data_IF_238183825738
#
_entry.id   IF_238183825738
#
_cell.length_a   1.000
_cell.length_b   1.000
_cell.length_c   1.000
_cell.angle_alpha   90.00
_cell.angle_beta   90.00
_cell.angle_gamma   90.00
#
_symmetry.space_group_name_H-M   'P 1'
#
loop_
_entity.id
_entity.type
_entity.pdbx_description
1 polymer ?
#
# COMPACT_ATOMS: atom_id res chain seq x y z
N UNK A 1 -12.28 0.07 -17.34
CA UNK A 1 -12.10 1.45 -17.26
C UNK A 1 -10.54 1.69 -17.32
N UNK A 2 -9.33 0.81 -17.78
CA UNK A 2 -8.20 1.24 -18.22
C UNK A 2 -7.73 0.91 -19.46
N UNK A 3 -8.72 0.24 -19.99
CA UNK A 3 -8.42 -0.25 -21.83
C UNK A 3 -7.85 0.76 -22.62
N UNK A 4 -6.57 0.13 -22.93
CA UNK A 4 -5.49 1.17 -24.11
C UNK A 4 -5.12 2.56 -23.34
N UNK A 5 -5.58 2.86 -21.47
CA UNK A 5 -4.67 3.57 -20.89
C UNK A 5 -4.23 3.45 -19.64
N UNK A 6 -3.45 2.68 -19.39
CA UNK A 6 -2.60 1.90 -18.55
C UNK A 6 -2.29 3.19 -17.13
N UNK A 7 -1.58 4.53 -17.77
CA UNK A 7 -1.43 5.59 -16.83
C UNK A 7 -2.49 6.17 -16.06
N UNK A 8 -3.80 5.90 -16.83
CA UNK A 8 -4.61 6.13 -15.45
C UNK A 8 -5.54 5.63 -14.21
N UNK A 9 -4.66 4.57 -13.96
CA UNK A 9 -3.84 3.32 -13.17
C UNK A 9 -3.51 3.69 -11.85
N UNK A 10 -2.05 5.18 -12.57
CA UNK A 10 -1.54 5.70 -11.43
C UNK A 10 -1.58 7.05 -11.30
N UNK A 11 -1.75 7.39 -12.18
CA UNK A 11 -2.13 9.28 -11.62
C UNK A 11 -3.70 9.70 -12.17
N UNK A 12 -3.61 10.99 -11.86
CA UNK A 12 -5.81 11.48 -11.74
C UNK A 12 -6.31 10.57 -11.20
N UNK A 13 -7.50 11.64 -11.27
CA UNK A 13 -8.90 11.34 -10.23
C UNK A 13 -9.34 9.58 -10.61
N UNK A 14 -8.92 8.51 -11.78
CA UNK A 14 -9.03 7.56 -11.85
C UNK A 14 -8.47 6.44 -11.21
N UNK A 15 -7.50 7.12 -10.43
CA UNK A 15 -6.43 6.16 -9.75
C UNK A 15 -6.92 5.91 -8.11
N UNK A 16 -7.73 7.27 -7.71
CA UNK A 16 -8.24 6.67 -6.77
C UNK A 16 -9.07 6.18 -6.30
N UNK A 17 -9.25 5.44 -5.06
CA UNK A 17 -9.52 4.05 -4.28
C UNK A 17 -10.17 4.94 -3.43
N UNK A 18 -11.88 4.59 -2.89
CA UNK A 18 -12.22 5.11 -1.74
C UNK A 18 -10.87 5.29 -0.74
N UNK A 19 -10.85 6.25 0.01
CA UNK A 19 -9.81 6.33 1.35
C UNK A 19 -10.54 5.56 2.54
N UNK A 20 -9.82 4.28 2.82
CA UNK A 20 -10.18 3.60 4.13
C UNK A 20 -9.45 3.28 5.16
N UNK A 21 -8.28 4.04 5.03
CA UNK A 21 -7.71 3.96 6.20
C UNK A 21 -7.90 4.43 7.59
N UNK A 22 -8.60 5.96 7.53
CA UNK A 22 -9.55 6.18 8.42
C UNK A 22 -10.40 5.64 9.14
N UNK A 23 -11.04 5.08 8.50
CA UNK A 23 -12.05 3.73 8.85
C UNK A 23 -11.56 2.69 9.32
N UNK A 24 -10.19 2.18 8.81
CA UNK A 24 -9.84 0.98 9.24
C UNK A 24 -9.44 1.48 10.74
N UNK A 25 -8.48 2.60 10.81
CA UNK A 25 -8.00 3.49 12.61
C UNK A 25 -8.96 2.93 13.12
N UNK A 26 -10.68 4.03 13.07
CA UNK A 26 -11.10 3.74 13.69
C UNK A 26 -11.62 2.67 13.83
N UNK A 27 -11.80 1.38 13.20
CA UNK A 27 -12.38 0.23 13.75
C UNK A 27 -11.28 -0.64 14.71
N UNK A 28 -9.30 -0.34 14.76
CA UNK A 28 -8.92 -1.08 15.54
C UNK A 28 -8.90 0.18 17.03
N UNK A 29 -9.24 1.04 17.21
CA UNK A 29 -9.01 1.92 17.98
C UNK A 29 -10.45 1.16 18.69
N UNK A 30 -11.83 1.22 18.39
CA UNK A 30 -12.97 0.47 18.68
C UNK A 30 -12.63 -0.46 19.40
N UNK A 31 -11.68 -1.22 18.97
CA UNK A 31 -11.69 -3.13 19.34
C UNK A 31 -10.59 -2.82 20.25
N UNK A 32 -9.78 -2.16 20.08
CA UNK A 32 -7.92 -2.24 20.80
C UNK A 32 -7.74 -0.79 21.53
N UNK A 33 -8.14 0.32 21.10
CA UNK A 33 -7.69 1.63 21.56
C UNK A 33 -8.54 1.39 22.90
N UNK A 34 -7.10 2.42 24.02
CA UNK A 34 -7.41 2.57 24.90
C UNK A 34 -7.31 4.06 25.28
N UNK A 35 -6.72 5.27 24.89
CA UNK A 35 -6.62 6.68 24.89
C UNK A 35 -7.71 7.11 24.23
N UNK A 36 -8.31 8.23 24.79
CA UNK A 36 -9.48 9.37 23.80
C UNK A 36 -8.91 9.33 22.70
N UNK A 37 -9.98 9.02 21.53
CA UNK A 37 -9.90 9.27 20.16
C UNK A 37 -8.90 10.68 19.35
N UNK A 38 -9.69 11.64 20.21
CA UNK A 38 -9.25 13.11 20.09
C UNK A 38 -8.16 13.22 19.98
N UNK A 39 -7.13 12.65 21.54
CA UNK A 39 -5.89 12.40 21.89
C UNK A 39 -4.55 12.54 20.78
N UNK A 40 -5.54 11.41 19.84
CA UNK A 40 -4.28 10.90 18.98
C UNK A 40 -4.14 11.53 17.72
N UNK A 41 -5.00 12.65 17.60
CA UNK A 41 -4.78 13.55 16.52
C UNK A 41 -3.90 14.55 16.51
N UNK A 42 -3.55 15.19 17.90
CA UNK A 42 -3.01 16.45 18.51
C UNK A 42 -1.85 16.39 17.64
N UNK A 43 -0.17 15.35 17.73
CA UNK A 43 0.04 15.51 16.79
C UNK A 43 0.29 16.12 15.56
N UNK A 44 -0.36 14.91 14.90
CA UNK A 44 -0.94 15.21 13.24
C UNK A 44 -1.38 16.41 12.90
N UNK A 45 -1.95 17.30 14.12
CA UNK A 45 -2.47 18.17 13.31
C UNK A 45 -1.63 19.73 13.67
N UNK A 46 -0.86 19.66 14.66
CA UNK A 46 0.27 20.62 14.74
C UNK A 46 1.06 20.84 13.59
N UNK A 47 1.19 19.08 13.27
CA UNK A 47 2.32 19.30 11.67
C UNK A 47 2.01 19.42 10.76
N UNK A 48 0.28 19.39 10.47
CA UNK A 48 -0.27 19.71 9.47
C UNK A 48 -0.24 21.46 9.17
N UNK A 49 -0.36 21.97 10.64
CA UNK A 49 -0.79 23.18 10.75
C UNK A 49 0.75 24.19 10.53
N UNK A 50 1.47 23.67 11.35
CA UNK A 50 2.92 24.96 11.21
C UNK A 50 4.10 23.69 10.15
N UNK A 51 3.89 22.72 9.73
CA UNK A 51 4.45 21.86 8.44
C UNK A 51 5.75 21.66 9.73
N UNK A 52 7.05 21.02 9.45
CA UNK A 52 8.07 20.10 10.13
C UNK A 52 9.30 20.92 9.09
N UNK A 53 10.15 20.20 9.85
CA UNK A 53 11.80 20.35 9.66
C UNK A 53 11.81 19.35 8.22
N UNK A 54 12.14 19.42 7.38
CA UNK A 54 12.59 18.68 6.47
C UNK A 54 13.11 17.59 6.57
N UNK A 55 13.26 16.68 6.79
CA UNK A 55 13.98 14.86 6.89
C UNK A 55 15.03 14.98 5.82
N UNK A 56 16.10 14.17 5.62
CA UNK A 56 17.27 13.92 4.22
C UNK A 56 16.18 13.24 3.40
N UNK A 57 15.50 12.01 3.91
CA UNK A 57 14.89 11.05 2.90
C UNK A 57 13.68 12.38 2.12
N UNK A 58 12.89 13.11 3.07
CA UNK A 58 11.82 13.91 2.11
C UNK A 58 12.26 14.67 1.08
N UNK A 59 13.50 15.06 1.31
CA UNK A 59 14.57 15.78 0.72
C UNK A 59 15.08 15.34 -0.74
N UNK A 60 15.48 14.24 -0.43
CA UNK A 60 15.99 13.17 -1.21
C UNK A 60 14.77 12.93 -2.25
N UNK A 61 13.66 12.20 -1.86
CA UNK A 61 12.39 12.03 -2.67
C UNK A 61 11.67 13.51 -3.29
N UNK A 62 11.94 14.79 -3.18
CA UNK A 62 11.29 15.57 -3.85
C UNK A 62 12.55 16.39 -4.96
N UNK A 63 13.88 15.89 -4.37
CA UNK A 63 15.08 16.42 -5.22
C UNK A 63 15.40 15.61 -6.71
N UNK A 64 16.00 16.27 -7.23
CA UNK A 64 16.51 15.64 -8.75
C UNK A 64 15.91 16.50 -9.96
N UNK A 65 16.49 16.86 -10.72
CA UNK A 65 15.99 17.65 -12.03
C UNK A 65 14.62 16.93 -12.45
N UNK A 66 14.43 15.25 -12.95
CA UNK A 66 13.56 14.81 -13.18
C UNK A 66 12.24 14.90 -12.39
N UNK A 67 12.41 14.43 -11.41
CA UNK A 67 11.47 14.47 -10.08
C UNK A 67 10.65 15.55 -9.99
N UNK A 68 11.75 16.78 -10.02
CA UNK A 68 11.23 18.10 -9.48
C UNK A 68 10.46 18.78 -10.15
N UNK A 69 10.68 18.20 -12.00
CA UNK A 69 10.16 18.71 -13.28
C UNK A 69 8.67 18.44 -13.01
N UNK A 70 8.55 16.77 -12.79
CA UNK A 70 7.01 16.18 -13.11
C UNK A 70 6.64 16.70 -11.76
N UNK A 71 6.73 17.08 -10.48
CA UNK A 71 6.12 17.41 -9.65
C UNK A 71 5.65 18.64 -9.95
N UNK A 72 6.35 19.60 -10.65
CA UNK A 72 5.75 20.93 -11.40
C UNK A 72 4.34 20.71 -12.04
N UNK A 73 4.24 19.50 -12.41
CA UNK A 73 2.87 19.72 -13.53
C UNK A 73 1.47 19.36 -12.54
N UNK A 74 1.98 19.57 -10.69
CA UNK A 74 0.61 19.02 -10.09
C UNK A 74 0.92 20.38 -9.34
N UNK A 75 0.32 21.37 -9.18
CA UNK A 75 0.26 22.64 -8.55
C UNK A 75 -0.29 22.38 -7.08
N UNK A 76 -0.98 21.69 -6.77
CA UNK A 76 -1.60 21.38 -5.30
C UNK A 76 -0.31 20.85 -4.79
N UNK A 77 0.56 19.69 -5.83
CA UNK A 77 1.57 18.69 -4.77
C UNK A 77 2.94 20.12 -4.45
N UNK A 78 2.88 20.83 -5.76
CA UNK A 78 4.29 21.67 -6.23
C UNK A 78 3.85 22.92 -4.96
N UNK A 79 3.28 23.09 -4.72
CA UNK A 79 2.53 23.96 -3.46
C UNK A 79 2.51 23.80 -2.49
N UNK A 80 2.77 22.71 -2.12
CA UNK A 80 2.56 22.37 -0.70
C UNK A 80 4.03 21.41 0.26
N UNK A 81 4.52 21.32 -1.18
CA UNK A 81 6.24 20.25 -0.79
C UNK A 81 7.04 21.25 -1.34
N UNK A 82 6.99 21.65 -2.58
CA UNK A 82 8.31 22.43 -2.82
C UNK A 82 8.14 24.03 -2.47
N UNK A 83 9.17 24.85 -2.47
CA UNK A 83 9.52 26.05 -1.89
C UNK A 83 10.01 26.73 -3.04
N UNK A 84 10.06 28.20 -3.65
CA UNK A 84 10.12 28.97 -4.39
C UNK A 84 11.27 30.12 -3.82
N UNK A 85 12.52 30.14 -4.54
CA UNK A 85 13.48 30.41 -4.17
C UNK A 85 14.33 31.07 -5.81
N UNK A 86 14.58 32.27 -5.34
CA UNK A 86 15.00 33.44 -6.85
C UNK A 86 13.84 32.77 -7.89
N UNK A 87 12.90 33.00 -7.34
CA UNK A 87 11.92 32.95 -8.82
C UNK A 87 11.62 31.01 -9.12
N UNK A 88 12.75 30.30 -8.82
CA UNK A 88 12.43 28.81 -9.20
C UNK A 88 11.92 28.05 -7.83
N UNK A 89 11.49 26.92 -8.39
CA UNK A 89 10.90 25.83 -7.26
C UNK A 89 12.12 24.86 -7.35
N UNK A 90 11.98 24.82 -5.93
CA UNK A 90 13.20 23.63 -6.03
C UNK A 90 12.43 22.97 -4.08
N UNK A 91 12.62 21.47 -3.51
CA UNK A 91 13.03 21.08 -2.75
C UNK A 91 13.38 21.76 -1.43
N UNK A 92 12.71 21.82 -0.66
CA UNK A 92 13.55 22.29 1.04
C UNK A 92 14.42 21.47 1.35
N UNK A 93 15.58 22.83 1.56
CA UNK A 93 16.89 21.97 2.32
C UNK A 93 16.66 21.05 3.60
N UNK A 94 17.35 20.53 3.81
CA UNK A 94 17.66 19.29 5.28
C UNK A 94 17.42 20.19 6.45
N UNK A 95 16.32 20.38 7.16
CA UNK A 95 15.68 21.02 8.39
C UNK A 95 14.89 21.97 7.89
N UNK A 96 14.83 22.36 6.61
CA UNK A 96 14.04 24.31 6.18
C UNK A 96 12.51 23.38 6.76
N UNK A 97 11.71 24.32 7.13
CA UNK A 97 10.32 23.84 7.42
C UNK A 97 9.45 23.77 6.19
N UNK A 98 8.56 23.03 5.76
CA UNK A 98 7.94 22.67 4.72
C UNK A 98 6.59 22.07 4.96
N UNK A 99 6.18 21.94 4.17
CA UNK A 99 4.97 21.07 4.04
C UNK A 99 3.50 21.17 4.92
N UNK A 100 3.10 22.72 4.91
CA UNK A 100 2.09 22.43 5.68
C UNK A 100 1.15 22.39 4.74
N UNK A 101 -0.32 21.99 5.38
CA UNK A 101 -1.47 21.71 5.05
C UNK A 101 -2.63 21.79 6.17
N UNK A 102 -2.68 23.46 5.95
CA UNK A 102 -3.52 23.89 6.82
C UNK A 102 -5.04 23.11 6.38
N UNK A 103 -5.39 22.74 5.56
CA UNK A 103 -7.23 21.78 4.97
C UNK A 103 -7.08 20.02 5.69
N UNK A 104 -5.73 19.63 5.57
CA UNK A 104 -5.55 18.46 5.89
C UNK A 104 -5.70 18.88 8.07
N UNK A 105 -5.10 19.77 8.65
CA UNK A 105 -5.69 19.67 9.51
C UNK A 105 -6.97 20.46 10.08
N UNK A 106 -7.51 21.19 9.39
CA UNK A 106 -9.35 21.36 9.57
C UNK A 106 -9.89 20.04 9.60
N UNK A 107 -9.28 19.24 8.34
CA UNK A 107 -10.41 17.53 8.33
C UNK A 107 -10.32 16.86 9.90
N UNK A 108 -8.38 16.82 9.74
CA UNK A 108 -8.01 15.78 11.33
C UNK A 108 -8.82 16.76 11.83
N UNK A 109 -8.97 17.94 12.67
CA UNK A 109 -9.59 18.67 14.16
C UNK A 109 -11.04 17.83 14.00
N UNK A 110 -11.84 18.31 12.59
CA UNK A 110 -12.96 17.48 12.18
C UNK A 110 -13.34 16.10 13.01
N UNK A 111 -12.22 14.84 12.27
CA UNK A 111 -11.92 13.58 12.73
C UNK A 111 -11.91 13.45 14.20
N UNK A 112 -11.38 14.38 14.72
CA UNK A 112 -10.61 13.85 16.28
C UNK A 112 -12.26 14.01 17.10
N UNK A 113 -12.97 15.01 16.36
CA UNK A 113 -14.23 15.86 17.57
C UNK A 113 -15.27 14.72 16.84
N UNK A 114 -15.51 14.75 15.91
CA UNK A 114 -16.83 14.19 14.85
C UNK A 114 -17.05 12.53 14.81
N UNK A 115 -15.60 12.44 14.98
CA UNK A 115 -15.14 10.89 14.41
C UNK A 115 -14.86 10.74 13.06
N UNK A 116 -14.87 9.43 12.32
CA UNK A 116 -14.67 9.51 11.22
C UNK A 116 -15.44 9.50 10.13
N UNK A 117 -16.92 9.65 10.05
CA UNK A 117 -18.43 9.57 9.62
C UNK A 117 -18.39 11.22 8.92
N UNK A 118 -16.94 12.36 9.39
CA UNK A 118 -17.21 13.43 8.61
C UNK A 118 -16.82 13.34 7.59
N UNK A 119 -15.73 12.05 6.80
CA UNK A 119 -15.29 12.36 5.68
C UNK A 119 -16.09 11.78 5.20
N UNK A 120 -16.90 10.66 5.30
CA UNK A 120 -18.08 9.02 4.39
C UNK A 120 -19.10 10.00 4.36
N UNK A 121 -19.83 10.45 5.43
CA UNK A 121 -21.23 10.57 5.42
C UNK A 121 -21.43 12.38 5.88
N UNK A 122 -20.68 13.21 6.53
CA UNK A 122 -20.86 14.33 6.77
C UNK A 122 -20.33 15.04 5.68
N UNK A 123 -19.75 16.54 6.28
CA UNK A 123 -19.08 17.66 5.69
C UNK A 123 -18.23 17.42 4.84
N UNK A 124 -17.23 16.47 4.63
CA UNK A 124 -16.32 16.48 3.50
C UNK A 124 -17.22 15.72 2.73
N UNK A 125 -17.90 14.77 3.32
CA UNK A 125 -18.11 13.45 1.61
C UNK A 125 -18.34 14.26 0.66
N UNK A 126 -19.25 15.15 0.26
CA UNK A 126 -19.38 15.73 -1.05
C UNK A 126 -18.48 16.64 -1.37
N UNK A 127 -17.99 17.34 -0.89
CA UNK A 127 -16.76 18.14 -1.33
C UNK A 127 -15.83 17.13 -1.79
N UNK A 128 -15.62 15.87 -0.96
CA UNK A 128 -14.34 15.52 -1.65
C UNK A 128 -14.73 14.60 -2.87
N UNK A 129 -15.91 13.91 -2.91
CA UNK A 129 -16.52 13.80 -4.12
C UNK A 129 -16.29 14.27 -5.63
N UNK A 130 -16.91 16.00 -5.03
CA UNK A 130 -16.39 17.15 -5.98
C UNK A 130 -15.09 16.61 -6.70
N UNK A 131 -14.33 17.19 -5.84
CA UNK A 131 -12.62 16.99 -6.04
C UNK A 131 -12.14 16.21 -7.04
N UNK A 132 -12.36 14.64 -6.34
CA UNK A 132 -12.21 13.49 -7.07
C UNK A 132 -12.21 13.26 -8.43
N UNK A 133 -13.72 13.96 -8.95
CA UNK A 133 -14.74 13.74 -10.24
C UNK A 133 -14.12 15.02 -10.87
N UNK A 134 -14.00 16.27 -10.55
CA UNK A 134 -12.94 17.05 -11.31
C UNK A 134 -11.37 17.19 -11.47
N UNK A 135 -11.22 15.78 -10.99
CA UNK A 135 -9.75 15.13 -11.15
C UNK A 135 -10.44 14.64 -12.31
N UNK A 136 -11.05 13.74 -12.85
CA UNK A 136 -11.70 12.55 -13.59
C UNK A 136 -11.84 11.18 -12.76
N UNK A 137 -12.13 11.11 -11.58
CA UNK A 137 -12.45 10.11 -10.74
C UNK A 137 -13.71 9.62 -11.10
N UNK A 138 -14.40 8.53 -10.81
CA UNK A 138 -16.11 7.96 -10.73
C UNK A 138 -16.40 7.57 -9.41
N UNK A 139 -15.64 8.32 -8.74
CA UNK A 139 -16.41 7.85 -7.33
C UNK A 139 -17.41 8.57 -7.03
N UNK A 140 -18.09 7.96 -6.49
CA UNK A 140 -19.38 8.79 -5.99
C UNK A 140 -19.80 9.03 -4.43
N UNK A 141 -20.82 9.48 -4.33
CA UNK A 141 -21.14 9.92 -2.67
C UNK A 141 -21.90 8.49 -2.32
N UNK A 142 -22.24 7.60 -2.75
CA UNK A 142 -22.82 6.49 -3.04
C UNK A 142 -21.80 5.74 -2.44
N UNK A 143 -20.65 5.49 -3.18
CA UNK A 143 -19.56 4.80 -3.09
C UNK A 143 -18.86 4.68 -1.83
N UNK A 144 -18.70 6.08 -1.19
CA UNK A 144 -17.95 6.83 -0.13
C UNK A 144 -18.44 6.48 1.26
N UNK A 145 -19.84 6.56 1.13
CA UNK A 145 -20.93 5.73 2.18
C UNK A 145 -21.14 4.42 2.32
N UNK A 146 -21.06 3.68 1.48
CA UNK A 146 -21.52 2.30 1.42
C UNK A 146 -19.40 1.47 2.12
N UNK A 147 -18.82 2.18 1.93
CA UNK A 147 -17.47 1.35 1.70
C UNK A 147 -16.97 1.54 3.71
N UNK A 148 -16.56 0.38 3.86
CA UNK A 148 -16.30 0.02 4.98
C UNK A 148 -14.80 -0.68 5.16
N UNK A 149 -13.94 -0.65 6.26
CA UNK A 149 -13.09 -1.59 6.52
C UNK A 149 -13.28 -2.94 7.49
N UNK A 150 -12.89 -3.90 6.23
CA UNK A 150 -13.03 -5.47 6.48
C UNK A 150 -11.93 -5.88 7.60
N UNK A 151 -12.56 -6.63 8.82
CA UNK A 151 -11.77 -7.78 9.76
C UNK A 151 -11.59 -9.35 8.99
N UNK A 152 -10.70 -9.33 8.57
CA UNK A 152 -10.50 -10.91 8.02
C UNK A 152 -9.85 -11.66 9.02
N UNK A 153 -9.91 -12.62 9.40
CA UNK A 153 -9.02 -13.69 9.39
C UNK A 153 -7.45 -14.15 9.05
N UNK A 154 -6.34 -14.35 9.29
CA UNK A 154 -5.34 -13.95 8.87
C UNK A 154 -4.75 -15.56 8.31
N UNK A 155 -3.97 -15.49 7.15
CA UNK A 155 -3.67 -16.54 7.19
C UNK A 155 -2.17 -16.88 7.68
N UNK A 156 -2.55 -18.39 8.14
CA UNK A 156 -1.43 -18.73 9.19
C UNK A 156 -0.78 -20.35 8.08
N UNK A 157 0.50 -20.05 8.56
CA UNK A 157 1.75 -21.07 8.12
C UNK A 157 2.68 -21.35 8.53
N UNK A 158 2.70 -22.70 9.48
CA UNK A 158 3.98 -23.36 10.03
C UNK A 158 5.08 -23.40 9.19
N UNK A 159 6.28 -22.81 9.12
CA UNK A 159 7.15 -23.27 8.44
C UNK A 159 8.90 -23.07 9.44
N UNK A 160 9.78 -24.14 9.16
CA UNK A 160 10.83 -24.07 10.22
C UNK A 160 10.34 -23.51 12.07
N UNK A 161 9.39 -24.67 12.13
CA UNK A 161 9.03 -24.41 13.31
C UNK A 161 8.23 -23.45 14.45
N UNK A 162 8.48 -22.18 13.10
CA UNK A 162 7.74 -21.26 13.99
C UNK A 162 6.32 -21.03 13.02
N UNK A 163 5.09 -20.11 13.57
CA UNK A 163 3.83 -19.79 12.88
C UNK A 163 4.17 -18.63 12.44
N UNK A 164 3.87 -18.39 11.12
CA UNK A 164 3.80 -17.34 10.03
C UNK A 164 2.56 -16.52 9.60
N UNK A 165 2.20 -15.43 10.12
CA UNK A 165 0.64 -15.03 10.20
C UNK A 165 0.92 -14.41 9.38
N UNK A 166 0.08 -13.82 7.63
CA UNK A 166 -0.17 -13.39 6.82
C UNK A 166 -1.38 -12.83 6.31
N UNK A 167 -1.80 -11.39 6.03
CA UNK A 167 -2.65 -10.90 5.64
C UNK A 167 -3.31 -12.32 4.63
N UNK A 168 -4.86 -11.73 4.56
CA UNK A 168 -4.91 -12.56 3.32
C UNK A 168 -5.64 -11.70 2.23
N UNK A 169 -5.86 -12.38 0.71
CA UNK A 169 -6.07 -11.83 -0.28
C UNK A 169 -7.40 -10.99 0.38
N UNK A 170 -7.42 -9.19 -0.77
CA UNK A 170 -6.29 -8.84 -1.49
C UNK A 170 -5.27 -8.52 -1.30
N UNK A 171 -4.67 -8.53 -0.17
CA UNK A 171 -3.25 -8.78 0.01
C UNK A 171 -2.40 -10.09 -0.57
N UNK A 172 -1.32 -9.46 -1.52
CA UNK A 172 -0.64 -10.48 -2.04
C UNK A 172 0.32 -11.57 -0.69
N UNK A 173 0.64 -10.98 0.64
CA UNK A 173 1.26 -11.50 1.44
C UNK A 173 1.54 -13.21 1.40
N UNK A 174 0.96 -14.04 0.91
CA UNK A 174 0.79 -15.28 0.73
C UNK A 174 1.66 -16.02 -0.26
N UNK A 175 1.79 -14.77 -1.21
CA UNK A 175 3.56 -15.02 -2.00
C UNK A 175 4.57 -15.50 -1.03
N UNK A 176 4.65 -14.58 -0.06
CA UNK A 176 5.84 -14.71 0.65
C UNK A 176 5.95 -16.17 1.53
N UNK A 177 4.44 -16.68 2.06
CA UNK A 177 4.78 -17.82 2.43
C UNK A 177 4.88 -19.25 1.31
N UNK A 178 4.46 -19.46 0.47
CA UNK A 178 5.01 -20.01 -1.04
C UNK A 178 6.16 -20.55 -0.92
N UNK A 179 6.62 -18.72 -1.33
CA UNK A 179 8.05 -19.18 -0.92
C UNK A 179 9.20 -20.01 0.35
N UNK A 180 8.34 -19.33 0.95
CA UNK A 180 9.15 -19.81 3.09
C UNK A 180 8.65 -21.30 2.44
N UNK A 181 7.91 -21.84 2.16
CA UNK A 181 7.23 -23.56 2.26
C UNK A 181 8.66 -24.20 1.15
N UNK A 182 8.26 -23.76 0.33
CA UNK A 182 9.33 -24.34 -0.96
C UNK A 182 10.73 -24.04 -0.44
N UNK A 183 11.07 -23.11 0.04
CA UNK A 183 12.75 -22.69 0.91
C UNK A 183 12.81 -24.08 2.04
N UNK A 184 11.37 -24.52 2.39
CA UNK A 184 11.70 -25.10 4.01
C UNK A 184 12.05 -26.47 3.58
N UNK A 185 12.11 -26.86 2.46
CA UNK A 185 12.56 -28.07 1.97
C UNK A 185 14.33 -28.08 1.99
N UNK A 186 15.13 -27.27 1.43
CA UNK A 186 16.28 -27.21 1.60
C UNK A 186 17.33 -26.84 2.58
N UNK A 187 18.29 -28.12 2.73
CA UNK A 187 19.19 -27.85 4.19
C UNK A 187 19.96 -26.59 4.08
N UNK A 188 19.99 -25.43 2.69
CA UNK A 188 20.64 -23.96 3.01
C UNK A 188 19.84 -23.44 2.14
N UNK A 189 18.62 -22.55 2.49
CA UNK A 189 18.02 -22.32 1.80
C UNK A 189 17.57 -20.72 1.77
N UNK A 190 18.70 -20.03 2.28
CA UNK A 190 18.55 -18.74 2.69
C UNK A 190 19.35 -18.06 1.95
N UNK A 191 19.47 -16.73 1.02
CA UNK A 191 20.09 -15.38 0.18
C UNK A 191 21.48 -15.47 1.08
N UNK A 192 21.41 -15.30 2.36
CA UNK A 192 22.42 -15.45 3.52
C UNK A 192 23.54 -17.16 3.32
N UNK A 193 23.23 -18.06 2.91
CA UNK A 193 24.14 -19.75 2.17
C UNK A 193 25.36 -19.35 1.28
N UNK A 194 25.35 -18.26 0.50
CA UNK A 194 26.04 -18.50 -0.59
C UNK A 194 25.33 -18.07 -1.52
N UNK A 195 26.05 -18.47 -2.88
CA UNK A 195 25.46 -18.27 -4.19
C UNK A 195 24.43 -19.15 -4.58
N UNK A 196 24.68 -20.45 -4.41
CA UNK A 196 23.58 -21.52 -4.45
C UNK A 196 22.17 -21.15 -3.01
N UNK A 197 22.45 -20.60 -2.29
CA UNK A 197 21.47 -19.82 -1.44
C UNK A 197 20.33 -18.94 -2.21
N UNK A 198 21.36 -18.13 -2.64
CA UNK A 198 20.91 -16.60 -3.50
C UNK A 198 19.98 -17.64 -4.79
N UNK A 199 20.88 -18.14 -5.54
CA UNK A 199 19.87 -19.12 -6.58
C UNK A 199 18.53 -19.68 -6.39
N UNK A 200 18.49 -20.40 -5.25
CA UNK A 200 17.30 -20.65 -4.59
C UNK A 200 16.53 -20.30 -4.04
N UNK A 201 16.67 -19.03 -3.59
CA UNK A 201 16.02 -18.05 -3.31
C UNK A 201 15.07 -17.27 -4.41
N UNK A 202 15.71 -16.87 -5.47
CA UNK A 202 15.36 -15.92 -6.33
C UNK A 202 14.62 -17.12 -7.22
N UNK A 203 14.94 -18.23 -7.31
CA UNK A 203 13.71 -19.30 -8.53
C UNK A 203 12.64 -19.59 -7.60
N UNK A 204 12.55 -19.90 -6.21
CA UNK A 204 11.19 -20.08 -4.91
C UNK A 204 10.41 -18.79 -5.50
N UNK A 205 11.01 -17.47 -5.37
CA UNK A 205 10.63 -16.37 -5.81
C UNK A 205 9.67 -16.24 -6.88
N UNK A 206 10.55 -16.86 -7.84
CA UNK A 206 10.02 -16.87 -9.39
C UNK A 206 8.91 -17.76 -9.27
N UNK A 207 8.65 -18.80 -8.61
CA UNK A 207 7.43 -19.62 -8.67
C UNK A 207 6.07 -19.41 -8.09
N UNK A 208 6.69 -18.51 -6.48
CA UNK A 208 5.62 -17.88 -5.83
C UNK A 208 5.21 -16.57 -6.64
N UNK A 209 6.10 -15.85 -6.90
CA UNK A 209 5.33 -15.04 -7.92
C UNK A 209 4.85 -15.05 -9.09
N UNK A 210 4.95 -16.40 -9.89
CA UNK A 210 3.86 -16.90 -10.66
C UNK A 210 2.63 -17.31 -9.97
N UNK A 211 2.37 -18.09 -8.77
CA UNK A 211 1.17 -18.34 -8.20
C UNK A 211 0.78 -17.08 -7.97
N UNK A 212 1.25 -16.00 -7.44
CA UNK A 212 0.80 -14.56 -7.35
C UNK A 212 -0.26 -13.78 -8.57
N UNK A 213 -0.11 -14.39 -9.55
CA UNK A 213 -0.62 -13.89 -10.76
C UNK A 213 -2.18 -14.26 -10.53
N UNK A 214 -2.64 -15.09 -9.96
CA UNK A 214 -4.19 -15.61 -9.96
C UNK A 214 -4.51 -14.96 -8.64
N UNK A 215 -4.20 -14.36 -7.54
CA UNK A 215 -4.55 -13.76 -6.80
C UNK A 215 -5.78 -12.28 -7.09
N UNK A 216 -6.42 -12.21 -6.39
CA UNK A 216 -7.74 -11.21 -6.63
C UNK A 216 -8.04 -10.88 -5.57
N UNK A 217 -9.25 -9.72 -5.25
CA UNK A 217 -10.02 -9.35 -4.31
C UNK A 217 -11.11 -10.18 -4.21
N UNK A 218 -11.50 -11.22 -3.13
CA UNK A 218 -11.98 -12.18 -3.24
C UNK A 218 -13.90 -11.40 -2.88
N UNK A 219 -13.96 -10.14 -2.51
CA UNK A 219 -14.95 -8.85 -2.32
C UNK A 219 -15.18 -9.40 -1.12
N UNK A 220 -16.35 -8.54 -0.30
CA UNK A 220 -16.52 -8.78 1.01
C UNK A 220 -17.44 -9.87 1.52
N UNK A 221 -17.71 -10.66 1.01
CA UNK A 221 -19.01 -11.93 0.65
C UNK A 221 -18.14 -12.70 0.21
N UNK A 222 -18.36 -14.18 1.47
CA UNK A 222 -17.87 -15.34 0.79
C UNK A 222 -18.35 -16.10 -0.37
N UNK A 223 -19.61 -15.57 -0.09
CA UNK A 223 -20.59 -17.14 -0.52
C UNK A 223 -20.95 -16.41 -2.30
N UNK A 224 -20.49 -14.66 -2.72
CA UNK A 224 -20.30 -14.48 -3.90
C UNK A 224 -19.46 -13.68 -4.08
N UNK A 225 -17.63 -14.22 -4.56
CA UNK A 225 -16.78 -13.85 -4.51
C UNK A 225 -16.47 -13.09 -5.65
N UNK A 226 -16.00 -11.61 -5.77
CA UNK A 226 -15.31 -11.25 -6.93
C UNK A 226 -14.53 -12.24 -7.78
N UNK A 227 -13.47 -12.88 -6.79
CA UNK A 227 -12.34 -13.38 -7.47
C UNK A 227 -12.63 -14.66 -6.93
N UNK A 228 -12.81 -16.10 -7.11
CA UNK A 228 -13.02 -17.45 -6.89
C UNK A 228 -11.39 -17.83 -6.73
N UNK A 229 -10.90 -17.60 -5.61
CA UNK A 229 -9.45 -17.83 -4.80
C UNK A 229 -9.40 -19.41 -4.04
N UNK A 230 -10.28 -20.35 -4.10
CA UNK A 230 -9.90 -21.78 -3.63
C UNK A 230 -9.41 -22.42 -3.96
N UNK A 231 -9.06 -22.19 -5.57
CA UNK A 231 -7.89 -23.21 -6.07
C UNK A 231 -6.29 -22.87 -5.95
N UNK A 232 -6.25 -21.74 -5.55
CA UNK A 232 -4.65 -20.76 -4.97
C UNK A 232 -4.70 -21.49 -3.89
N UNK A 233 -5.45 -21.19 -3.09
CA UNK A 233 -5.67 -21.19 -1.33
C UNK A 233 -5.46 -22.65 -1.17
N UNK A 234 -5.92 -23.73 -1.69
CA UNK A 234 -5.91 -25.02 -1.63
C UNK A 234 -4.25 -25.02 -2.50
N UNK A 235 -3.90 -24.51 -3.00
CA UNK A 235 -2.55 -24.71 -3.68
C UNK A 235 -1.40 -25.11 -2.83
N UNK A 236 -1.62 -23.39 -2.10
CA UNK A 236 -1.02 -23.11 -1.44
C UNK A 236 -0.89 -23.34 0.38
N UNK A 237 -1.87 -24.55 0.74
CA UNK A 237 -2.15 -25.09 1.55
C UNK A 237 -1.67 -27.15 1.47
N UNK A 238 -1.18 -27.01 -0.15
CA UNK A 238 -0.92 -28.38 -0.63
C UNK A 238 0.77 -28.64 -0.34
N UNK A 239 0.85 -29.37 0.51
CA UNK A 239 2.09 -29.76 0.92
C UNK A 239 3.20 -30.19 -0.64
N UNK A 240 2.68 -30.66 -1.08
CA UNK A 240 3.24 -32.03 -2.68
C UNK A 240 3.48 -31.22 -3.38
N UNK A 241 2.34 -30.25 -3.76
CA UNK A 241 2.24 -29.31 -4.58
C UNK A 241 3.53 -28.13 -4.49
N UNK A 242 3.89 -27.76 -3.00
CA UNK A 242 4.76 -26.98 -2.31
C UNK A 242 6.40 -27.67 -2.73
N UNK A 243 6.50 -29.32 -2.45
CA UNK A 243 7.32 -30.48 -2.88
C UNK A 243 7.71 -30.14 -4.10
N UNK A 244 6.74 -30.53 -5.32
CA UNK A 244 7.33 -30.60 -6.46
C UNK A 244 7.57 -29.20 -7.19
N UNK A 245 7.17 -27.87 -6.98
CA UNK A 245 7.50 -26.92 -7.13
C UNK A 245 9.41 -26.30 -6.80
N UNK A 246 9.31 -27.12 -5.27
CA UNK A 246 10.95 -27.15 -4.82
C UNK A 246 11.54 -27.96 -6.10
N UNK A 247 11.12 -29.45 -6.01
CA UNK A 247 12.00 -30.58 -7.18
C UNK A 247 12.24 -29.82 -8.32
N UNK A 248 11.34 -28.57 -9.15
CA UNK A 248 11.25 -28.04 -10.34
C UNK A 248 12.56 -27.08 -10.02
N UNK A 249 13.13 -26.74 -8.90
CA UNK A 249 14.08 -25.74 -8.88
C UNK A 249 15.96 -26.76 -9.13
N UNK A 250 16.43 -26.44 -10.43
CA UNK A 250 17.94 -26.51 -10.77
C UNK A 250 18.04 -25.69 -10.39
N UNK A 251 19.87 -26.16 -10.31
CA UNK A 251 21.05 -25.35 -10.05
C UNK A 251 21.24 -24.66 -11.38
N UNK A 252 20.67 -24.44 -11.80
CA UNK A 252 20.65 -23.09 -13.44
C UNK A 252 19.29 -22.31 -13.60
N UNK A 253 19.44 -21.35 -14.27
CA UNK A 253 17.98 -20.65 -14.28
C UNK A 253 17.40 -21.39 -15.79
N UNK A 254 16.12 -20.80 -15.54
CA UNK A 254 15.17 -20.98 -16.40
C UNK A 254 14.73 -20.07 -17.03
N UNK A 255 13.98 -20.29 -18.11
CA UNK A 255 13.04 -19.19 -19.22
C UNK A 255 12.13 -18.77 -17.84
N UNK A 256 11.88 -17.50 -18.45
CA UNK A 256 10.48 -17.30 -17.38
C UNK A 256 9.27 -17.92 -17.98
N UNK A 257 9.15 -18.12 -18.92
CA UNK A 257 7.36 -18.76 -19.40
C UNK A 257 7.49 -20.43 -18.70
N UNK A 258 8.73 -21.03 -18.03
CA UNK A 258 8.73 -22.34 -17.06
C UNK A 258 7.86 -21.69 -15.69
N UNK A 259 7.68 -21.05 -15.28
CA UNK A 259 7.22 -20.68 -13.85
C UNK A 259 5.60 -20.58 -13.98
N UNK A 260 5.20 -20.67 -15.35
CA UNK A 260 3.41 -20.31 -15.37
C UNK A 260 2.82 -19.25 -15.05
N UNK A 261 3.49 -18.52 -15.01
CA UNK A 261 3.39 -16.66 -15.19
C UNK A 261 1.92 -16.53 -16.12
N UNK A 262 0.72 -16.17 -15.20
CA UNK A 262 -0.35 -15.55 -16.13
C UNK A 262 -0.36 -14.83 -17.40
N UNK A 263 0.86 -13.59 -16.69
CA UNK A 263 0.69 -12.76 -17.36
C UNK A 263 2.18 -11.98 -18.19
N UNK A 264 2.05 -11.84 -19.02
CA UNK A 264 4.01 -11.09 -19.51
C UNK A 264 3.95 -9.27 -19.26
N UNK A 265 4.65 -9.15 -17.99
CA UNK A 265 4.20 -7.89 -17.42
C UNK A 265 5.72 -6.99 -18.07
N UNK A 266 6.51 -7.83 -18.57
CA UNK A 266 7.59 -7.36 -19.54
C UNK A 266 7.13 -6.84 -20.99
N UNK A 267 6.10 -7.51 -21.66
CA UNK A 267 5.74 -7.15 -22.76
C UNK A 267 4.81 -6.01 -22.53
N UNK A 268 4.23 -5.99 -21.45
CA UNK A 268 3.48 -5.28 -21.49
C UNK A 268 4.01 -3.62 -20.85
N UNK A 269 5.24 -3.44 -21.09
CA UNK A 269 5.59 -2.23 -21.30
C UNK A 269 5.85 -2.07 -19.12
N UNK A 270 5.26 -2.57 -18.29
CA UNK A 270 4.99 -2.03 -17.22
C UNK A 270 6.38 -2.47 -16.74
N UNK A 271 6.99 -0.93 -15.92
CA UNK A 271 8.30 -1.26 -14.94
C UNK A 271 7.37 -0.55 -13.99
N UNK A 272 6.62 -1.01 -12.83
CA UNK A 272 6.27 -0.30 -11.54
C UNK A 272 7.23 0.27 -10.66
N UNK A 273 8.11 1.25 -10.91
CA UNK A 273 8.50 2.46 -9.50
C UNK A 273 7.40 1.89 -8.34
N UNK A 274 8.19 0.76 -7.67
CA UNK A 274 7.49 -0.03 -6.19
C UNK A 274 7.60 0.41 -5.20
N UNK A 275 7.67 2.48 -4.87
CA UNK A 275 8.03 3.15 -4.31
C UNK A 275 6.34 3.60 -3.40
N UNK A 276 6.64 4.15 -2.32
CA UNK A 276 5.85 4.83 -1.86
C UNK A 276 4.56 4.15 -0.50
N UNK A 277 5.14 3.04 0.39
CA UNK A 277 4.47 2.36 1.22
C UNK A 277 5.56 2.57 2.73
N UNK A 278 4.63 2.67 3.56
CA UNK A 278 4.98 3.24 5.09
C UNK A 278 4.76 1.72 5.52
N UNK A 279 5.55 1.42 6.93
CA UNK A 279 5.57 0.52 7.39
C UNK A 279 5.59 0.14 8.67
N UNK A 280 4.85 0.24 10.27
CA UNK A 280 5.43 0.53 11.33
C UNK A 280 4.90 -0.96 12.45
N UNK A 281 6.43 -1.26 12.84
CA UNK A 281 6.16 -2.10 14.03
C UNK A 281 6.56 -1.64 15.42
N UNK A 282 4.94 -2.02 16.34
CA UNK A 282 4.97 -1.62 18.11
C UNK A 282 4.55 -3.10 18.81
N UNK A 283 5.23 -2.91 19.49
CA UNK A 283 5.30 -4.00 21.31
C UNK A 283 5.26 -2.79 22.07
N UNK A 284 4.08 -2.87 22.77
CA UNK A 284 3.80 -2.08 24.47
C UNK A 284 4.50 -3.27 25.47
N UNK A 285 4.06 -2.97 26.22
CA UNK A 285 4.49 -3.62 28.00
C UNK A 285 3.52 -4.48 28.21
N UNK A 286 2.31 -4.55 27.80
CA UNK A 286 1.68 -5.44 27.74
C UNK A 286 1.79 -7.07 27.14
N UNK A 287 2.68 -6.77 26.06
CA UNK A 287 2.77 -7.68 24.56
C UNK A 287 1.70 -7.78 23.76
N UNK A 288 0.99 -6.77 24.35
CA UNK A 288 0.30 -6.62 22.67
C UNK A 288 1.31 -5.75 21.31
N UNK A 289 1.07 -6.80 20.12
CA UNK A 289 2.19 -6.60 19.38
C UNK A 289 1.18 -5.86 17.62
N UNK A 290 1.54 -4.67 17.17
CA UNK A 290 0.81 -4.36 15.54
C UNK A 290 1.92 -4.32 14.82
N UNK A 291 1.35 -4.99 13.53
CA UNK A 291 2.53 -4.69 12.31
C UNK A 291 1.74 -4.34 11.65
N UNK A 292 1.96 -3.03 11.02
CA UNK A 292 0.96 -2.39 9.69
C UNK A 292 1.78 -1.74 8.88
N UNK A 293 0.84 -1.98 7.94
CA UNK A 293 1.70 -1.04 6.14
C UNK A 293 0.67 -0.61 5.97
N UNK A 294 0.90 0.73 5.62
CA UNK A 294 -0.39 1.67 4.83
C UNK A 294 0.23 2.27 3.89
N UNK A 295 -0.22 2.53 2.93
CA UNK A 295 0.29 3.04 1.69
C UNK A 295 -1.05 3.82 0.85
N UNK A 296 -0.57 4.83 -0.07
CA UNK A 296 -0.88 5.55 -1.14
C UNK A 296 -0.95 4.82 -2.80
N UNK A 297 -0.18 3.49 -2.59
CA UNK A 297 0.30 2.81 -4.17
C UNK A 297 1.61 3.38 -4.05
N UNK A 298 1.82 4.55 -4.93
CA UNK A 298 2.63 5.35 -5.31
C UNK A 298 3.46 6.72 -4.64
N UNK A 299 4.63 7.43 -4.53
CA UNK A 299 5.10 8.49 -3.95
C UNK A 299 3.98 9.16 -4.45
N UNK A 300 3.43 10.28 -3.46
CA UNK A 300 2.14 10.73 -3.36
C UNK A 300 0.67 10.43 -4.09
N UNK A 301 1.03 9.38 -4.28
CA UNK A 301 -0.31 8.21 -4.80
C UNK A 301 -0.89 8.99 -6.21
N UNK A 302 -2.21 9.07 -6.27
CA UNK A 302 -2.61 9.95 -7.84
C UNK A 302 -2.25 11.09 -8.52
N UNK A 303 -1.13 11.68 -7.46
CA UNK A 303 -1.15 13.03 -7.33
C UNK A 303 -2.36 14.21 -7.30
N UNK A 304 -3.29 13.94 -7.45
CA UNK A 304 -4.40 14.41 -6.71
C UNK A 304 -4.35 14.86 -5.39
N UNK A 305 -4.62 16.18 -4.69
CA UNK A 305 -4.72 16.57 -3.42
C UNK A 305 -6.06 17.65 -3.97
N UNK A 306 -7.19 17.11 -2.49
CA UNK A 306 -8.33 17.10 -2.41
C UNK A 306 -8.33 19.31 -2.25
N UNK A 307 -8.88 20.35 -2.67
CA UNK A 307 -8.67 21.23 -2.40
C UNK A 307 -9.45 21.55 -0.72
N UNK A 308 -10.59 20.43 -0.86
CA UNK A 308 -11.71 20.66 0.40
C UNK A 308 -11.26 19.82 1.52
N UNK A 309 -10.41 18.70 1.51
CA UNK A 309 -9.70 18.07 2.69
C UNK A 309 -8.43 17.93 2.99
N UNK A 310 -7.44 18.61 1.94
CA UNK A 310 -6.06 18.57 2.29
C UNK A 310 -5.76 17.14 1.97
N UNK A 311 -6.07 16.17 1.59
CA UNK A 311 -5.91 14.30 1.57
C UNK A 311 -5.30 14.59 0.21
#
# INVERSE_FOLDING_TARGET
MYKGRPEASINGGLAVAVPLELHGMWLAHQRHGRLPWKRLFQPAIALAEGGFPAHPYLVASLSGENQTAALLQWPAIRDTFLKKDGGKWRAPRVNETCCKRPKLAELLTAVAEDGPQVLYTGRYAKPLVRDIQAAGGIITAADLASAAAIVRSPIRQRVWGLDWIASPPPSSAVTVLAALQILAGFEQPLAGSGSLGVHRTVEALKHAFALRMSLGDPGPDAENPFVNLTAILSALHDSDFMSSLRTDIRDNALPLAHYGGRFNVTAAGLHPEDHGTSHIAVVDADRMAVSMTTTVNTGFGSKVLSASTGM
#
